data_IF_206537308747
#
_entry.id   IF_206537308747
#
_cell.length_a   1.000
_cell.length_b   1.000
_cell.length_c   1.000
_cell.angle_alpha   90.00
_cell.angle_beta   90.00
_cell.angle_gamma   90.00
#
_symmetry.space_group_name_H-M   'P 1'
#
loop_
_entity.id
_entity.type
_entity.pdbx_description
1 polymer ?
#
# COMPACT_ATOMS: atom_id res chain seq x y z
N UNK A 1 6.72 -16.41 6.49
CA UNK A 1 5.86 -15.21 5.98
C UNK A 1 5.51 -14.82 7.13
N UNK A 2 5.58 -13.56 7.39
CA UNK A 2 4.74 -12.30 8.15
C UNK A 2 3.85 -11.84 7.88
N UNK A 3 2.60 -12.12 8.53
CA UNK A 3 1.37 -11.97 8.32
C UNK A 3 1.53 -10.02 8.35
N UNK A 4 1.57 -9.28 6.94
CA UNK A 4 1.11 -7.57 6.89
C UNK A 4 -0.12 -7.40 7.82
N UNK A 5 -0.06 -7.00 9.40
CA UNK A 5 -0.80 -7.06 10.14
C UNK A 5 -1.42 -5.78 9.75
N UNK A 6 -3.02 -5.50 9.19
CA UNK A 6 -3.56 -4.83 8.90
C UNK A 6 -3.12 -2.97 9.43
N UNK A 7 -2.21 -2.53 9.34
CA UNK A 7 -1.75 -1.31 9.79
C UNK A 7 -2.98 -0.44 9.44
N UNK A 8 -4.02 -0.15 9.76
CA UNK A 8 -4.51 0.82 8.70
C UNK A 8 -4.21 2.30 8.62
N UNK A 9 -3.89 2.77 7.64
CA UNK A 9 -3.19 4.00 7.19
C UNK A 9 -4.21 5.08 7.30
N UNK A 10 -4.50 5.56 8.34
CA UNK A 10 -5.61 6.11 9.10
C UNK A 10 -4.85 7.65 9.13
N UNK A 11 -4.13 8.18 7.82
CA UNK A 11 -4.35 9.68 7.59
C UNK A 11 -5.68 10.42 7.79
N UNK A 12 -5.70 11.14 9.17
CA UNK A 12 -6.87 11.64 9.41
C UNK A 12 -6.62 12.98 8.86
N UNK A 13 -7.43 13.56 7.78
CA UNK A 13 -7.39 14.71 7.09
C UNK A 13 -7.27 15.75 8.05
N UNK A 14 -5.80 16.04 8.50
CA UNK A 14 -5.95 17.76 9.53
C UNK A 14 -4.69 17.06 9.97
N UNK A 15 -4.42 15.77 10.73
CA UNK A 15 -3.31 15.50 11.53
C UNK A 15 -1.90 15.62 10.66
N UNK A 16 -1.21 16.38 10.93
CA UNK A 16 0.26 15.98 10.38
C UNK A 16 1.07 15.10 10.83
N UNK A 17 1.64 14.35 11.02
CA UNK A 17 1.96 12.91 11.87
C UNK A 17 3.37 14.18 12.34
N UNK A 18 4.40 14.37 11.36
CA UNK A 18 5.41 14.88 11.67
C UNK A 18 5.04 16.85 13.10
N UNK A 19 3.74 17.43 12.79
CA UNK A 19 3.94 18.13 14.03
C UNK A 19 3.20 16.99 15.38
N UNK A 20 3.28 16.35 15.06
CA UNK A 20 2.66 15.29 16.74
C UNK A 20 3.62 14.71 16.88
N UNK A 21 4.73 14.43 15.85
CA UNK A 21 6.04 14.08 17.06
C UNK A 21 7.13 15.07 16.91
N UNK A 22 6.90 16.60 17.20
CA UNK A 22 7.63 17.88 17.76
C UNK A 22 8.52 17.89 16.41
N UNK A 23 8.74 16.96 15.10
CA UNK A 23 9.90 16.78 13.87
C UNK A 23 9.74 17.68 13.01
N UNK A 24 10.79 17.55 12.65
CA UNK A 24 10.91 18.75 11.14
C UNK A 24 10.85 17.28 9.83
N UNK A 25 10.16 18.12 8.77
CA UNK A 25 10.04 16.49 7.52
C UNK A 25 11.40 15.89 7.03
N UNK A 26 12.09 16.42 7.27
CA UNK A 26 13.72 16.13 6.84
C UNK A 26 14.37 15.54 7.46
N UNK A 27 13.77 14.82 8.67
CA UNK A 27 14.34 14.54 10.00
C UNK A 27 14.34 12.94 9.54
N UNK A 28 15.70 12.36 9.90
CA UNK A 28 15.59 10.49 9.44
C UNK A 28 15.32 9.87 10.80
N UNK A 29 15.15 8.91 11.10
CA UNK A 29 14.33 7.69 11.08
C UNK A 29 14.97 7.69 12.68
N UNK A 30 16.21 7.74 13.07
CA UNK A 30 16.85 7.80 14.26
C UNK A 30 16.16 9.42 14.91
N UNK A 31 15.91 10.00 14.15
CA UNK A 31 15.41 11.46 15.12
C UNK A 31 14.04 10.90 14.89
N UNK A 32 13.16 10.40 14.31
CA UNK A 32 11.69 9.66 14.53
C UNK A 32 11.57 9.01 15.75
N UNK A 33 12.34 8.40 15.84
CA UNK A 33 12.76 7.57 17.10
C UNK A 33 13.35 7.72 18.44
N UNK A 34 13.74 8.95 18.13
CA UNK A 34 14.36 9.46 19.61
C UNK A 34 13.15 10.30 19.58
N UNK A 35 12.23 11.10 18.62
CA UNK A 35 11.39 12.16 19.30
C UNK A 35 9.90 10.35 19.97
N UNK A 36 9.91 9.77 19.39
CA UNK A 36 8.60 8.39 20.14
C UNK A 36 9.11 8.52 21.72
N UNK A 37 10.48 8.04 21.46
CA UNK A 37 10.47 7.77 23.22
C UNK A 37 10.88 9.01 23.83
N UNK A 38 11.09 10.14 23.37
CA UNK A 38 10.42 11.53 24.33
C UNK A 38 9.29 11.89 25.02
N UNK A 39 8.35 11.77 23.72
CA UNK A 39 6.81 11.57 23.92
C UNK A 39 6.09 10.62 24.67
N UNK A 40 6.71 9.38 24.52
CA UNK A 40 6.50 8.40 25.69
C UNK A 40 6.58 8.50 26.98
N UNK A 41 7.68 8.99 27.17
CA UNK A 41 8.52 9.45 28.67
C UNK A 41 7.59 11.22 29.21
N UNK A 42 7.26 11.84 28.05
CA UNK A 42 6.09 12.38 28.51
C UNK A 42 4.78 12.45 28.61
N UNK A 43 4.28 11.19 28.11
CA UNK A 43 2.88 11.06 27.89
C UNK A 43 3.09 9.62 28.60
N UNK A 44 3.44 9.24 29.49
CA UNK A 44 3.15 7.48 29.92
C UNK A 44 1.66 7.15 29.90
N UNK A 45 1.59 6.16 29.43
CA UNK A 45 0.17 5.45 28.80
C UNK A 45 -0.53 4.83 29.92
N UNK A 46 0.09 4.83 31.16
CA UNK A 46 -0.60 4.70 32.25
C UNK A 46 -1.25 5.75 32.92
N UNK A 47 -0.96 7.29 32.46
CA UNK A 47 -1.70 8.56 32.65
C UNK A 47 -2.79 8.91 31.59
N UNK A 48 -1.89 8.73 30.25
CA UNK A 48 -3.19 9.26 29.15
C UNK A 48 -2.93 8.36 27.82
N UNK A 49 -3.60 7.45 28.18
CA UNK A 49 -3.81 6.37 27.05
C UNK A 49 -4.44 6.97 25.10
N UNK A 50 -5.14 8.01 25.67
CA UNK A 50 -5.77 8.40 24.30
C UNK A 50 -4.45 9.48 22.94
N UNK A 51 -3.74 10.07 24.36
CA UNK A 51 -2.55 10.54 23.97
C UNK A 51 -1.33 9.68 23.11
N UNK A 52 -0.76 8.44 24.25
CA UNK A 52 -0.04 7.23 23.63
C UNK A 52 -0.61 7.35 22.51
N UNK A 53 -1.52 6.43 22.05
CA UNK A 53 -2.44 6.21 21.08
C UNK A 53 -1.99 6.60 19.64
N UNK A 54 -2.27 8.43 19.77
CA UNK A 54 -1.88 9.37 18.38
C UNK A 54 -0.45 9.20 18.60
N UNK A 55 0.47 9.55 19.26
CA UNK A 55 1.74 9.08 19.33
C UNK A 55 2.55 8.15 18.37
N UNK A 56 1.78 6.74 18.93
CA UNK A 56 1.89 5.61 18.53
C UNK A 56 1.81 5.58 16.85
N UNK A 57 0.87 5.95 16.45
CA UNK A 57 0.08 6.10 15.25
C UNK A 57 1.03 7.13 14.35
N UNK A 58 1.01 8.04 14.86
CA UNK A 58 2.41 9.41 14.19
C UNK A 58 3.44 8.18 13.85
N UNK A 59 3.81 7.79 14.85
CA UNK A 59 5.17 6.82 14.71
C UNK A 59 4.99 5.90 13.67
N UNK A 60 4.54 4.57 13.56
CA UNK A 60 3.75 4.17 12.98
C UNK A 60 3.64 4.35 11.35
N UNK A 61 3.18 5.62 11.26
CA UNK A 61 3.46 5.91 10.01
C UNK A 61 4.69 6.55 9.20
N UNK A 62 5.71 6.66 10.09
CA UNK A 62 7.19 7.63 9.76
C UNK A 62 8.15 6.60 10.05
N UNK A 63 8.16 5.41 10.32
CA UNK A 63 8.88 4.33 10.63
C UNK A 63 9.84 3.86 9.73
N UNK A 64 9.04 3.69 8.01
CA UNK A 64 9.91 3.41 7.27
C UNK A 64 9.81 4.38 5.98
N UNK A 65 11.49 4.31 5.27
CA UNK A 65 10.92 5.50 3.91
C UNK A 65 9.65 5.14 3.58
N UNK A 66 9.33 3.88 2.85
CA UNK A 66 8.37 3.88 2.06
C UNK A 66 6.74 4.30 3.02
N UNK A 67 6.49 4.29 4.15
CA UNK A 67 5.67 4.44 4.94
C UNK A 67 5.53 6.22 4.94
N UNK A 68 6.86 6.79 4.59
CA UNK A 68 7.06 8.00 5.05
C UNK A 68 6.77 8.80 3.46
N UNK A 69 7.36 8.41 2.47
CA UNK A 69 6.79 8.46 1.33
C UNK A 69 5.56 8.72 1.06
N UNK A 70 4.64 7.93 1.54
CA UNK A 70 2.92 7.36 1.29
C UNK A 70 2.78 8.85 2.29
N UNK A 71 3.32 8.92 3.60
CA UNK A 71 2.68 9.91 4.38
C UNK A 71 3.00 11.23 3.40
N UNK A 72 4.08 11.62 2.98
CA UNK A 72 4.10 12.73 2.30
C UNK A 72 3.10 13.06 1.02
N UNK A 73 3.42 12.05 0.42
CA UNK A 73 2.53 12.31 -0.84
C UNK A 73 0.68 12.50 -0.28
N UNK A 74 0.30 11.83 0.59
CA UNK A 74 -0.86 11.99 1.15
C UNK A 74 -1.12 13.45 1.38
N UNK A 75 0.52 13.92 2.17
CA UNK A 75 0.36 15.67 2.60
C UNK A 75 -0.16 16.45 1.70
N UNK A 76 0.58 16.40 0.31
CA UNK A 76 0.68 17.32 -0.84
C UNK A 76 -0.36 17.51 -1.13
N UNK A 77 -1.05 16.36 -1.68
CA UNK A 77 -2.47 15.85 -2.32
C UNK A 77 -3.76 15.39 -0.94
N UNK A 78 -4.63 16.53 -1.12
CA UNK A 78 -5.47 16.37 -0.48
C UNK A 78 -6.43 15.12 -1.47
N UNK A 79 -6.93 13.72 -0.47
CA UNK A 79 -7.30 12.58 -1.19
C UNK A 79 -8.62 13.56 -1.91
N UNK A 80 -8.57 13.02 -3.60
CA UNK A 80 -9.57 13.96 -4.14
C UNK A 80 -11.09 13.36 -3.43
N UNK A 81 -12.30 13.57 -3.74
CA UNK A 81 -13.01 12.96 -3.05
C UNK A 81 -13.30 11.72 -3.87
N UNK A 82 -13.36 10.63 -3.35
CA UNK A 82 -13.79 9.56 -3.88
C UNK A 82 -14.91 9.41 -4.83
N UNK A 83 -15.15 9.66 -5.97
CA UNK A 83 -16.56 8.96 -6.67
C UNK A 83 -17.03 7.79 -6.35
N UNK A 84 -18.35 8.32 -5.57
CA UNK A 84 -19.18 7.21 -5.21
C UNK A 84 -19.30 5.98 -6.29
N UNK A 85 -18.22 4.97 -6.50
CA UNK A 85 -17.99 3.29 -7.00
C UNK A 85 -19.29 3.05 -7.04
N UNK A 86 -20.58 3.04 -7.36
CA UNK A 86 -20.88 1.93 -7.62
C UNK A 86 -20.12 1.42 -8.55
N UNK A 87 -19.65 -0.06 -8.16
CA UNK A 87 -18.98 -0.75 -9.12
C UNK A 87 -19.96 -1.49 -10.05
N UNK A 88 -19.54 -0.69 -11.21
CA UNK A 88 -20.95 -1.30 -12.16
C UNK A 88 -20.81 -3.20 -12.10
N UNK A 89 -21.49 -3.52 -12.07
CA UNK A 89 -21.49 -5.36 -12.07
C UNK A 89 -20.09 -5.41 -13.79
N UNK A 90 -19.62 -5.68 -13.32
CA UNK A 90 -18.46 -5.89 -14.23
C UNK A 90 -19.56 -7.31 -15.16
N UNK A 91 -19.91 -7.52 -16.12
CA UNK A 91 -20.14 -8.21 -17.04
C UNK A 91 -19.63 -8.92 -17.33
N UNK A 92 -18.78 -10.05 -16.77
CA UNK A 92 -17.56 -10.78 -17.41
C UNK A 92 -17.81 -12.04 -18.25
N UNK A 93 -19.48 -11.65 -18.67
CA UNK A 93 -20.30 -12.40 -20.32
C UNK A 93 -18.98 -12.17 -21.23
N UNK A 94 -18.62 -13.17 -21.67
CA UNK A 94 -17.26 -13.09 -22.95
C UNK A 94 -18.92 -13.59 -23.75
N UNK A 95 -18.57 -12.07 -24.93
CA UNK A 95 -19.43 -12.39 -26.17
C UNK A 95 -19.20 -13.24 -26.76
N UNK A 96 -19.80 -14.45 -27.58
CA UNK A 96 -19.57 -15.22 -28.72
C UNK A 96 -18.95 -14.58 -29.91
N UNK A 97 -18.98 -13.46 -30.04
CA UNK A 97 -18.00 -12.43 -31.26
C UNK A 97 -16.56 -12.21 -30.68
N UNK A 98 -16.55 -12.55 -29.57
CA UNK A 98 -14.82 -12.55 -28.94
C UNK A 98 -14.24 -14.11 -28.72
N UNK A 99 -14.79 -14.97 -28.28
CA UNK A 99 -14.66 -16.19 -28.18
C UNK A 99 -14.18 -16.53 -30.16
N UNK A 100 -14.72 -16.10 -31.07
CA UNK A 100 -14.55 -15.96 -32.63
C UNK A 100 -13.03 -15.60 -33.27
N UNK A 101 -13.18 -14.15 -32.82
CA UNK A 101 -11.70 -13.52 -32.61
C UNK A 101 -10.84 -13.98 -32.11
N UNK A 102 -10.72 -14.54 -30.93
CA UNK A 102 -9.43 -15.27 -29.97
C UNK A 102 -9.52 -16.84 -30.84
N UNK A 103 -10.08 -17.29 -31.29
CA UNK A 103 -9.96 -18.57 -32.21
C UNK A 103 -9.52 -18.33 -33.39
N UNK A 104 -9.63 -17.21 -34.03
CA UNK A 104 -8.89 -16.52 -35.05
C UNK A 104 -7.25 -16.50 -34.97
N UNK A 105 -7.29 -15.85 -33.84
CA UNK A 105 -5.90 -15.39 -33.15
C UNK A 105 -5.04 -16.51 -32.85
N UNK A 106 -5.33 -17.44 -31.97
CA UNK A 106 -4.87 -18.30 -31.73
C UNK A 106 -4.35 -19.51 -33.16
N UNK A 107 -5.41 -19.75 -33.87
CA UNK A 107 -5.54 -20.54 -35.12
C UNK A 107 -4.30 -19.74 -35.92
N UNK A 108 -4.33 -18.22 -36.30
CA UNK A 108 -3.33 -18.09 -37.03
C UNK A 108 -1.91 -17.62 -36.44
N UNK A 109 -1.94 -18.28 -34.94
CA UNK A 109 -0.39 -18.83 -34.69
C UNK A 109 -0.17 -20.27 -35.55
N UNK A 110 1.03 -20.13 -36.45
CA UNK A 110 1.43 -20.97 -36.33
C UNK A 110 1.95 -21.94 -35.21
N UNK A 111 1.89 -23.17 -35.00
CA UNK A 111 2.31 -24.35 -34.11
C UNK A 111 3.34 -24.48 -34.63
N UNK A 112 4.34 -23.44 -34.59
CA UNK A 112 6.29 -24.14 -35.06
C UNK A 112 6.07 -25.97 -34.30
N UNK A 113 6.23 -26.46 -34.85
CA UNK A 113 6.48 -28.27 -35.28
C UNK A 113 7.44 -28.29 -34.17
N UNK A 114 7.86 -27.76 -33.17
CA UNK A 114 9.11 -27.74 -32.25
C UNK A 114 8.81 -29.02 -31.45
N UNK A 115 8.34 -30.03 -32.01
CA UNK A 115 7.87 -31.19 -31.32
C UNK A 115 9.01 -32.07 -32.10
N UNK A 116 10.18 -32.37 -31.84
CA UNK A 116 10.98 -33.36 -32.07
C UNK A 116 10.90 -34.31 -30.98
N UNK A 117 10.36 -35.49 -31.60
CA UNK A 117 10.51 -36.68 -30.22
C UNK A 117 11.89 -36.87 -29.90
N UNK A 118 12.39 -37.11 -28.60
CA UNK A 118 13.33 -37.60 -27.91
C UNK A 118 13.94 -38.96 -28.24
N UNK A 119 14.61 -39.09 -28.94
CA UNK A 119 15.33 -40.19 -29.83
C UNK A 119 16.63 -40.67 -28.50
N UNK A 120 15.76 -41.80 -27.93
CA UNK A 120 16.27 -42.54 -26.38
C UNK A 120 16.98 -43.68 -27.42
N UNK A 121 18.90 -43.03 -27.10
CA UNK A 121 19.98 -43.84 -26.95
C UNK A 121 19.88 -44.40 -26.83
N UNK A 122 20.12 -45.98 -27.08
CA UNK A 122 20.35 -47.12 -26.17
C UNK A 122 21.59 -47.71 -26.07
#
# INVERSE_FOLDING_TARGET
MPEIADTQFDIRPGEDPYARLEIERTADDEAVRKAYFQQVRRFPPEQAPQEFQQIRRAYEQLRTPERRKMTDLFLLQPLPPQPNRRMPACDLSVSGADLSTLALVLTARPLAQDFLPFEAES
#
